data_IF_847648524183
#
_entry.id   IF_847648524183
#
_cell.length_a   1.000
_cell.length_b   1.000
_cell.length_c   1.000
_cell.angle_alpha   90.00
_cell.angle_beta   90.00
_cell.angle_gamma   90.00
#
_symmetry.space_group_name_H-M   'P 1'
#
loop_
_entity.id
_entity.type
_entity.pdbx_description
1 polymer ?
#
# COMPACT_ATOMS: atom_id res chain seq x y z
N UNK A 1 36.04 25.87 20.09
CA UNK A 1 35.65 24.95 20.77
C UNK A 1 34.12 25.47 20.78
N UNK A 2 33.30 24.64 19.77
CA UNK A 2 32.10 25.08 19.01
C UNK A 2 30.80 24.08 20.20
N UNK A 3 30.36 24.42 21.50
CA UNK A 3 29.29 23.62 21.48
C UNK A 3 28.02 23.84 20.83
N UNK A 4 27.65 22.58 20.55
CA UNK A 4 26.41 21.71 19.54
C UNK A 4 25.42 21.77 20.32
N UNK A 5 24.84 22.68 20.29
CA UNK A 5 23.03 22.91 20.37
C UNK A 5 22.40 21.82 20.10
N UNK A 6 22.44 21.08 20.96
CA UNK A 6 21.18 19.79 20.73
C UNK A 6 19.34 20.45 20.66
N UNK A 7 19.07 20.38 19.20
CA UNK A 7 17.87 20.35 18.80
C UNK A 7 16.67 19.69 20.18
N UNK A 8 15.90 20.07 20.17
CA UNK A 8 14.61 19.98 21.25
C UNK A 8 13.56 19.73 20.68
N UNK A 9 13.50 19.18 19.20
CA UNK A 9 11.94 18.82 18.24
C UNK A 9 12.39 17.77 17.62
N UNK A 10 13.21 16.70 18.37
CA UNK A 10 12.72 15.23 17.74
C UNK A 10 11.58 14.71 18.53
N UNK A 11 10.61 14.17 18.00
CA UNK A 11 9.58 13.10 17.72
C UNK A 11 9.57 12.13 18.93
N UNK A 12 11.01 11.59 18.64
CA UNK A 12 11.18 10.70 19.53
C UNK A 12 11.19 10.97 20.54
N UNK A 13 12.20 11.89 20.97
CA UNK A 13 11.75 12.80 22.38
C UNK A 13 10.64 12.66 23.32
N UNK A 14 9.23 13.35 22.17
CA UNK A 14 8.60 13.95 22.75
C UNK A 14 7.63 12.49 23.64
N UNK A 15 7.70 11.02 22.44
CA UNK A 15 7.25 10.19 22.72
C UNK A 15 7.68 9.48 23.60
N UNK A 16 8.61 9.50 24.15
CA UNK A 16 9.49 9.33 25.51
C UNK A 16 8.68 9.68 26.82
N UNK A 17 8.77 11.10 26.39
CA UNK A 17 8.13 11.87 27.62
C UNK A 17 6.54 11.29 27.84
N UNK A 18 5.83 11.23 27.24
CA UNK A 18 4.56 10.66 27.20
C UNK A 18 4.41 8.76 27.49
N UNK A 19 5.52 7.98 27.06
CA UNK A 19 5.54 7.06 28.12
C UNK A 19 5.56 7.51 29.11
N UNK A 20 6.56 7.70 29.94
CA UNK A 20 6.99 7.82 31.37
C UNK A 20 5.74 8.53 31.88
N UNK A 21 5.01 9.63 31.34
CA UNK A 21 3.88 10.50 32.28
C UNK A 21 3.30 9.03 32.60
N UNK A 22 2.43 8.32 31.24
CA UNK A 22 1.47 7.33 31.40
C UNK A 22 1.93 6.08 32.56
N UNK A 23 3.19 5.87 32.29
CA UNK A 23 3.44 4.96 33.21
C UNK A 23 3.27 5.55 35.01
N UNK A 24 3.79 6.97 35.27
CA UNK A 24 3.52 7.46 36.50
C UNK A 24 2.25 7.27 36.93
N UNK A 25 1.38 7.40 35.80
CA UNK A 25 -0.04 7.79 35.96
C UNK A 25 -0.78 6.92 36.22
N UNK A 26 -0.22 5.45 35.64
CA UNK A 26 -0.67 4.14 35.76
C UNK A 26 -0.58 3.51 37.02
N UNK A 27 1.15 3.69 37.91
CA UNK A 27 1.74 3.39 38.96
C UNK A 27 0.51 4.06 39.86
N UNK A 28 0.55 5.33 40.20
CA UNK A 28 -0.40 5.87 41.11
C UNK A 28 -1.71 5.63 40.72
N UNK A 29 -2.34 5.71 39.91
CA UNK A 29 -3.72 4.70 39.58
C UNK A 29 -3.94 3.49 40.18
N UNK A 30 -3.03 2.38 40.77
CA UNK A 30 -3.08 1.23 40.49
C UNK A 30 -2.67 1.32 41.87
N UNK A 31 -1.75 1.71 42.45
CA UNK A 31 -1.11 2.06 44.49
C UNK A 31 -2.57 2.49 45.10
N UNK A 32 -2.99 3.46 44.39
CA UNK A 32 -4.42 3.91 45.47
C UNK A 32 -5.54 3.13 45.28
N UNK A 33 -5.82 2.05 44.25
CA UNK A 33 -6.74 1.23 44.44
C UNK A 33 -6.95 0.33 44.03
N UNK A 34 -5.88 -0.87 44.72
CA UNK A 34 -6.23 -2.06 45.09
C UNK A 34 -7.15 -2.68 46.46
N UNK A 35 -8.62 -2.72 46.63
CA UNK A 35 -9.24 -3.12 47.65
C UNK A 35 -9.09 -4.33 48.17
N UNK A 36 -8.54 -4.53 48.90
CA UNK A 36 -8.57 -5.93 49.56
C UNK A 36 -9.84 -6.35 49.28
N UNK A 37 -10.11 -6.95 48.00
CA UNK A 37 -11.63 -7.66 47.63
C UNK A 37 -11.30 -9.00 48.20
N UNK A 38 -12.10 -9.67 49.24
CA UNK A 38 -12.12 -10.08 49.46
C UNK A 38 -13.02 -11.25 48.73
N UNK A 39 -13.02 -12.27 47.98
CA UNK A 39 -13.68 -12.58 47.00
C UNK A 39 -14.46 -13.86 47.58
N UNK A 40 -15.83 -13.80 47.08
CA UNK A 40 -16.95 -14.75 47.66
C UNK A 40 -16.71 -15.98 48.10
N UNK A 41 -16.46 -16.52 48.85
CA UNK A 41 -16.93 -18.30 48.90
C UNK A 41 -17.19 -19.23 47.94
N UNK A 42 -18.33 -18.55 47.48
CA UNK A 42 -18.43 -19.35 46.14
C UNK A 42 -17.98 -19.43 45.05
N UNK A 43 -17.08 -18.76 45.07
CA UNK A 43 -16.07 -18.18 43.78
C UNK A 43 -15.19 -19.78 43.80
N UNK A 44 -14.94 -20.86 44.85
CA UNK A 44 -13.80 -21.82 45.09
C UNK A 44 -14.91 -23.13 44.10
N UNK A 45 -16.20 -22.64 43.83
CA UNK A 45 -16.72 -23.81 43.40
C UNK A 45 -16.20 -24.41 42.03
N UNK A 46 -16.02 -25.90 41.93
CA UNK A 46 -15.63 -26.47 40.73
C UNK A 46 -16.46 -25.96 39.65
N UNK A 47 -17.83 -26.15 39.98
CA UNK A 47 -18.88 -26.00 38.75
C UNK A 47 -19.23 -25.27 37.93
N UNK A 48 -18.57 -23.32 38.99
CA UNK A 48 -18.84 -22.25 38.48
C UNK A 48 -17.42 -22.00 37.63
N UNK A 49 -16.20 -22.50 38.11
CA UNK A 49 -14.64 -22.36 37.25
C UNK A 49 -15.10 -23.23 36.29
N UNK A 50 -15.92 -24.57 35.59
CA UNK A 50 -16.07 -25.13 34.33
C UNK A 50 -16.91 -24.01 34.10
N UNK A 51 -18.14 -23.37 34.24
CA UNK A 51 -18.87 -22.54 33.78
C UNK A 51 -18.20 -21.34 33.39
N UNK A 52 -17.66 -20.49 33.66
CA UNK A 52 -16.17 -19.42 33.79
C UNK A 52 -15.49 -20.37 32.47
N UNK A 53 -15.17 -21.03 32.44
CA UNK A 53 -14.10 -21.65 31.17
C UNK A 53 -14.86 -21.71 30.27
N UNK A 54 -15.89 -22.33 30.10
CA UNK A 54 -17.13 -22.24 29.03
C UNK A 54 -17.11 -21.37 28.73
N UNK A 55 -17.81 -20.40 29.57
CA UNK A 55 -18.18 -18.93 28.68
C UNK A 55 -16.92 -18.18 28.32
N UNK A 56 -15.88 -18.42 29.01
CA UNK A 56 -14.39 -17.71 28.38
C UNK A 56 -14.46 -18.42 26.69
N UNK A 57 -14.00 -19.65 26.32
CA UNK A 57 -14.58 -20.01 25.30
C UNK A 57 -15.45 -19.79 24.21
N UNK A 58 -16.91 -19.85 24.76
CA UNK A 58 -17.61 -19.42 24.19
C UNK A 58 -17.46 -17.95 23.62
N UNK A 59 -17.13 -17.34 24.47
CA UNK A 59 -17.06 -15.62 24.30
C UNK A 59 -15.64 -15.38 23.14
N UNK A 60 -14.51 -16.22 23.26
CA UNK A 60 -13.70 -16.14 22.35
C UNK A 60 -13.87 -16.43 21.21
N UNK A 61 -14.46 -17.48 20.81
CA UNK A 61 -15.48 -18.74 19.38
C UNK A 61 -15.89 -17.44 18.91
N UNK A 62 -17.09 -16.36 19.89
CA UNK A 62 -17.58 -15.51 19.18
C UNK A 62 -17.04 -14.03 18.65
N UNK A 63 -15.92 -13.82 19.12
CA UNK A 63 -15.21 -12.69 19.00
C UNK A 63 -14.23 -13.12 17.59
N UNK A 64 -13.21 -14.60 17.41
CA UNK A 64 -13.09 -14.92 16.57
C UNK A 64 -13.75 -14.83 15.09
N UNK A 65 -15.24 -15.88 15.41
CA UNK A 65 -16.41 -15.21 14.41
C UNK A 65 -16.15 -14.12 13.76
N UNK A 66 -16.27 -13.10 14.63
CA UNK A 66 -17.08 -11.58 14.23
C UNK A 66 -15.17 -11.21 13.63
N UNK A 67 -14.27 -11.21 14.02
CA UNK A 67 -13.33 -10.93 13.52
C UNK A 67 -13.12 -11.26 12.26
N UNK A 68 -13.53 -12.93 12.03
CA UNK A 68 -13.26 -13.05 10.56
C UNK A 68 -14.03 -12.54 9.76
N UNK A 69 -15.61 -12.16 10.26
CA UNK A 69 -16.77 -11.98 9.01
C UNK A 69 -16.25 -10.49 9.11
N UNK A 70 -15.42 -9.84 9.92
CA UNK A 70 -15.01 -8.23 9.98
C UNK A 70 -13.45 -8.01 8.78
N UNK A 71 -12.79 -9.19 8.90
CA UNK A 71 -11.46 -9.45 7.66
C UNK A 71 -12.06 -9.62 6.33
N UNK A 72 -13.51 -10.65 6.73
CA UNK A 72 -13.66 -11.21 5.34
C UNK A 72 -15.00 -9.71 4.93
N UNK A 73 -15.38 -8.81 5.26
CA UNK A 73 -16.17 -8.03 4.54
C UNK A 73 -15.17 -6.87 4.21
N UNK A 74 -13.97 -6.66 4.79
CA UNK A 74 -12.91 -5.27 4.17
C UNK A 74 -12.12 -6.09 2.85
N UNK A 75 -12.04 -7.30 2.85
CA UNK A 75 -11.36 -8.22 1.75
C UNK A 75 -12.10 -8.00 0.89
N UNK A 76 -13.73 -8.28 1.00
CA UNK A 76 -14.91 -8.32 0.25
C UNK A 76 -14.90 -7.29 -0.58
N UNK A 77 -14.98 -5.71 0.75
CA UNK A 77 -14.72 -4.47 -0.48
C UNK A 77 -13.87 -4.16 -1.23
N UNK A 78 -12.26 -4.72 -1.04
CA UNK A 78 -11.03 -4.43 -2.10
C UNK A 78 -11.57 -5.56 -2.79
N UNK A 79 -11.54 -7.07 -3.20
CA UNK A 79 -12.22 -7.29 -4.00
C UNK A 79 -13.72 -7.12 -5.07
N UNK A 80 -14.46 -6.62 -4.77
CA UNK A 80 -15.21 -5.99 -5.28
C UNK A 80 -14.96 -4.76 -6.22
N UNK A 81 -14.23 -3.67 -5.39
CA UNK A 81 -13.46 -2.87 -6.37
C UNK A 81 -12.63 -3.14 -7.27
N UNK A 82 -11.65 -3.82 -7.17
CA UNK A 82 -10.88 -4.77 -8.35
C UNK A 82 -11.72 -5.83 -9.36
N UNK A 83 -12.75 -6.41 -8.87
CA UNK A 83 -13.36 -7.47 -9.61
C UNK A 83 -14.80 -6.62 -10.47
N UNK A 84 -15.40 -5.38 -10.48
CA UNK A 84 -16.51 -4.83 -10.85
C UNK A 84 -15.09 -3.70 -12.10
N UNK A 85 -13.45 -3.92 -12.15
CA UNK A 85 -13.24 -2.84 -12.90
C UNK A 85 -12.75 -3.89 -14.17
N UNK A 86 -12.49 -5.34 -13.51
CA UNK A 86 -11.73 -6.80 -14.23
C UNK A 86 -12.82 -7.66 -15.37
N UNK A 87 -14.05 -7.17 -14.92
CA UNK A 87 -15.20 -7.92 -16.23
C UNK A 87 -14.64 -7.72 -17.40
N UNK A 88 -13.93 -7.17 -18.29
CA UNK A 88 -13.17 -6.85 -19.20
C UNK A 88 -11.59 -7.57 -19.53
N UNK A 89 -10.89 -8.29 -18.89
CA UNK A 89 -10.27 -9.03 -19.89
C UNK A 89 -9.40 -10.23 -18.91
N UNK A 90 -10.17 -11.41 -19.17
CA UNK A 90 -9.23 -12.81 -18.60
C UNK A 90 -8.56 -13.05 -19.28
N UNK A 91 -7.39 -12.38 -19.74
CA UNK A 91 -6.47 -12.89 -21.38
C UNK A 91 -5.23 -12.37 -20.96
N UNK A 92 -5.16 -11.79 -19.43
CA UNK A 92 -3.47 -11.43 -19.39
C UNK A 92 -2.82 -11.63 -17.82
N UNK A 93 -3.34 -12.83 -17.30
CA UNK A 93 -1.78 -12.99 -16.63
C UNK A 93 -0.60 -14.12 -17.21
N UNK A 94 0.38 -13.35 -17.23
CA UNK A 94 1.65 -14.37 -17.63
C UNK A 94 2.36 -13.12 -19.13
N UNK A 95 2.09 -11.70 -19.30
CA UNK A 95 2.95 -11.44 -20.27
C UNK A 95 3.98 -10.66 -19.52
N UNK A 96 5.16 -11.49 -19.48
CA UNK A 96 6.58 -10.44 -19.07
C UNK A 96 7.42 -9.37 -20.07
N UNK A 97 7.16 -8.26 -19.55
CA UNK A 97 7.78 -7.14 -20.05
C UNK A 97 8.98 -7.44 -21.36
N UNK A 98 9.44 -8.77 -21.29
CA UNK A 98 10.45 -9.44 -22.60
C UNK A 98 9.50 -9.85 -23.60
N UNK A 99 8.26 -10.11 -24.10
CA UNK A 99 7.34 -10.77 -24.95
C UNK A 99 6.91 -9.57 -25.84
N UNK A 100 6.41 -8.35 -25.39
CA UNK A 100 6.28 -7.41 -26.00
C UNK A 100 7.24 -6.07 -26.85
N UNK A 101 7.26 -6.01 -27.61
CA UNK A 101 8.36 -4.64 -28.50
C UNK A 101 7.01 -3.67 -27.84
N UNK A 102 7.67 -2.24 -28.09
CA UNK A 102 7.76 -0.85 -27.65
C UNK A 102 6.70 -0.62 -28.44
N UNK A 103 6.56 -0.85 -29.70
CA UNK A 103 5.73 -0.36 -30.72
C UNK A 103 4.04 -1.13 -30.42
N UNK A 104 4.56 -2.43 -29.91
CA UNK A 104 2.84 -3.54 -29.80
C UNK A 104 2.11 -2.55 -28.40
N UNK A 105 3.17 -2.10 -27.25
CA UNK A 105 2.86 -1.42 -26.04
C UNK A 105 2.03 -0.62 -26.41
N UNK A 106 2.52 0.76 -27.34
CA UNK A 106 1.96 1.51 -28.19
C UNK A 106 0.43 1.18 -28.65
N UNK A 107 1.25 0.56 -29.55
CA UNK A 107 -0.71 0.22 -30.20
C UNK A 107 -2.12 -0.31 -29.71
N UNK A 108 -1.41 -1.04 -28.64
CA UNK A 108 -2.30 -1.71 -27.38
C UNK A 108 -3.21 -0.48 -26.34
N UNK A 109 -2.13 0.99 -26.27
CA UNK A 109 -2.64 1.74 -25.57
C UNK A 109 -3.60 2.97 -26.06
N UNK A 110 -3.37 2.58 -27.56
CA UNK A 110 -3.72 3.45 -28.19
C UNK A 110 -5.81 2.73 -28.53
N UNK A 111 -5.57 1.60 -28.74
CA UNK A 111 -6.59 0.69 -28.73
C UNK A 111 -7.35 0.59 -27.08
N UNK A 112 -6.65 0.96 -26.25
CA UNK A 112 -7.30 1.00 -24.89
C UNK A 112 -8.13 2.54 -24.58
N UNK A 113 -7.62 3.39 -25.25
CA UNK A 113 -8.10 4.60 -25.09
C UNK A 113 -9.46 4.66 -25.98
N UNK A 114 -9.13 4.46 -27.03
CA UNK A 114 -10.44 4.39 -27.87
C UNK A 114 -11.62 3.92 -26.81
N UNK A 115 -11.27 2.91 -26.29
CA UNK A 115 -12.73 1.66 -25.36
C UNK A 115 -12.92 2.61 -24.36
N UNK A 116 -12.34 3.86 -23.86
CA UNK A 116 -12.06 5.05 -22.43
C UNK A 116 -11.73 4.20 -21.21
N UNK A 117 -10.61 3.28 -21.75
CA UNK A 117 -9.89 2.55 -20.89
C UNK A 117 -8.34 3.25 -20.32
N UNK A 118 -8.93 4.42 -19.91
CA UNK A 118 -7.10 5.07 -20.10
C UNK A 118 -6.22 4.72 -18.71
N UNK A 119 -7.27 3.95 -17.58
CA UNK A 119 -5.89 3.13 -16.47
C UNK A 119 -5.13 2.43 -17.30
N UNK A 120 -5.86 1.44 -18.11
CA UNK A 120 -4.67 0.43 -19.26
C UNK A 120 -3.92 0.99 -19.69
N UNK A 121 -4.70 2.22 -20.60
CA UNK A 121 -4.22 2.85 -21.48
C UNK A 121 -2.25 3.30 -21.24
N UNK A 122 -2.86 4.15 -20.02
CA UNK A 122 -1.84 4.83 -19.14
C UNK A 122 -0.36 3.85 -18.85
N UNK A 123 -1.08 2.36 -18.11
CA UNK A 123 -0.09 1.36 -18.25
C UNK A 123 0.37 0.84 -18.95
N UNK A 124 -0.01 1.06 -20.41
CA UNK A 124 0.64 0.59 -21.61
C UNK A 124 1.78 1.30 -22.00
N UNK A 125 1.76 2.61 -21.53
CA UNK A 125 2.75 3.97 -21.86
C UNK A 125 3.65 3.42 -21.25
N UNK A 126 3.76 3.10 -19.46
CA UNK A 126 4.31 3.15 -18.83
C UNK A 126 5.38 1.78 -18.89
N UNK A 127 4.73 1.02 -19.69
CA UNK A 127 5.14 -0.61 -19.78
C UNK A 127 6.69 -0.55 -21.37
N UNK A 128 5.71 0.64 -22.12
CA UNK A 128 6.31 0.89 -23.41
C UNK A 128 7.92 1.83 -22.63
N UNK A 129 7.97 2.50 -21.99
CA UNK A 129 8.85 3.42 -21.38
C UNK A 129 9.70 2.41 -20.57
N UNK A 130 9.69 1.45 -19.91
CA UNK A 130 10.61 0.60 -19.40
C UNK A 130 10.90 -0.62 -20.49
N UNK A 131 10.31 -0.34 -21.35
CA UNK A 131 10.84 -1.48 -22.32
C UNK A 131 11.98 -0.92 -23.73
N UNK A 132 11.94 0.14 -23.80
CA UNK A 132 12.59 1.63 -24.38
C UNK A 132 13.95 1.42 -22.91
N UNK A 133 13.76 1.94 -21.90
CA UNK A 133 15.11 1.90 -21.04
C UNK A 133 15.73 0.57 -20.93
N UNK A 134 14.99 -0.52 -21.21
CA UNK A 134 15.93 -1.86 -21.70
C UNK A 134 16.37 -2.10 -23.01
N UNK A 135 15.81 -1.61 -23.64
CA UNK A 135 16.45 -1.87 -25.20
C UNK A 135 17.94 -0.82 -25.50
N UNK A 136 17.39 0.87 -24.78
CA UNK A 136 19.03 1.28 -24.94
C UNK A 136 19.96 0.68 -23.81
N UNK A 137 19.87 -0.17 -22.76
CA UNK A 137 20.66 -0.67 -21.74
C UNK A 137 20.79 0.34 -20.93
N UNK A 138 20.43 1.44 -20.95
CA UNK A 138 20.24 3.20 -20.36
C UNK A 138 20.04 2.15 -18.54
N UNK A 139 18.63 1.53 -18.46
CA UNK A 139 18.34 0.80 -17.41
C UNK A 139 17.88 -0.74 -17.86
N UNK A 140 18.65 -1.72 -17.32
CA UNK A 140 18.57 -3.26 -17.38
C UNK A 140 16.56 -3.09 -16.68
N UNK A 141 16.36 -4.17 -16.99
CA UNK A 141 14.95 -4.41 -16.74
C UNK A 141 15.13 -5.54 -15.63
N UNK A 142 14.90 -5.98 -14.61
CA UNK A 142 14.64 -6.86 -13.45
C UNK A 142 13.37 -6.96 -12.99
N UNK A 143 12.49 -8.39 -13.15
CA UNK A 143 11.62 -8.36 -12.31
C UNK A 143 11.28 -7.76 -11.11
N UNK A 144 11.81 -7.85 -10.19
CA UNK A 144 12.47 -7.26 -8.94
C UNK A 144 12.12 -5.85 -8.69
N UNK A 145 12.61 -5.22 -9.76
CA UNK A 145 12.49 -3.84 -9.83
C UNK A 145 11.64 -3.04 -9.31
N UNK A 146 11.48 -1.73 -8.37
CA UNK A 146 10.30 -1.44 -8.17
C UNK A 146 10.06 -0.50 -8.69
N UNK A 147 8.86 0.54 -8.69
CA UNK A 147 8.91 1.89 -9.30
C UNK A 147 10.22 2.78 -8.50
N UNK A 148 10.29 2.40 -7.18
CA UNK A 148 10.61 4.04 -6.31
C UNK A 148 12.71 3.43 -6.78
N UNK A 149 12.97 2.51 -7.19
CA UNK A 149 14.48 1.83 -7.81
C UNK A 149 14.04 2.47 -9.26
N UNK A 150 13.53 2.61 -9.57
CA UNK A 150 13.52 3.16 -11.84
C UNK A 150 13.15 4.32 -11.54
N UNK A 151 12.58 5.23 -10.50
CA UNK A 151 12.74 6.55 -10.25
C UNK A 151 14.22 6.74 -9.70
N UNK A 152 15.11 6.63 -8.78
CA UNK A 152 16.22 6.53 -8.72
C UNK A 152 17.26 6.60 -9.49
N UNK A 153 16.90 5.55 -10.49
CA UNK A 153 17.78 5.20 -11.84
C UNK A 153 17.93 6.19 -12.55
N UNK A 154 16.46 6.57 -13.16
CA UNK A 154 16.21 7.57 -14.12
C UNK A 154 16.67 9.31 -13.58
N UNK A 155 16.72 9.61 -12.49
CA UNK A 155 17.25 10.77 -11.65
C UNK A 155 18.71 11.00 -12.62
N UNK A 156 19.20 10.54 -12.93
CA UNK A 156 21.06 10.15 -13.36
C UNK A 156 20.92 10.07 -14.79
N UNK A 157 19.47 10.69 -15.91
CA UNK A 157 19.58 10.58 -16.89
C UNK A 157 19.62 12.14 -17.20
N UNK A 158 19.76 12.62 -18.62
CA UNK A 158 20.15 14.13 -18.42
C UNK A 158 18.24 14.17 -18.47
N UNK A 159 17.41 14.02 -18.91
CA UNK A 159 15.92 14.63 -19.76
C UNK A 159 15.20 13.35 -18.25
N UNK A 160 15.65 13.48 -17.10
CA UNK A 160 14.15 12.15 -15.62
C UNK A 160 12.91 12.77 -16.18
N UNK A 161 12.29 13.97 -16.15
CA UNK A 161 11.53 14.49 -16.24
C UNK A 161 10.28 13.76 -16.84
N UNK A 162 9.84 12.72 -17.55
CA UNK A 162 9.27 12.75 -18.66
C UNK A 162 8.75 11.38 -17.88
N UNK A 163 9.86 10.49 -17.45
CA UNK A 163 10.23 9.05 -17.13
C UNK A 163 9.48 9.20 -15.75
N UNK A 164 9.92 10.14 -14.92
CA UNK A 164 9.54 10.51 -13.78
C UNK A 164 7.81 11.01 -13.34
N UNK A 165 7.29 11.49 -14.77
CA UNK A 165 5.52 11.50 -15.01
C UNK A 165 5.08 10.69 -15.34
N UNK A 166 5.29 9.86 -15.57
CA UNK A 166 5.08 8.22 -16.05
C UNK A 166 5.03 7.46 -15.23
N UNK A 167 6.24 7.34 -14.08
CA UNK A 167 6.12 6.33 -13.06
C UNK A 167 5.38 6.85 -12.00
N UNK A 168 5.33 8.28 -12.04
CA UNK A 168 4.60 9.14 -10.47
C UNK A 168 2.86 8.54 -10.65
N UNK A 169 2.31 8.73 -12.10
CA UNK A 169 0.96 8.54 -12.95
C UNK A 169 0.46 7.11 -12.40
N UNK A 170 1.60 6.27 -13.05
CA UNK A 170 1.38 4.84 -12.59
C UNK A 170 1.56 4.31 -10.92
N UNK A 171 2.17 4.87 -10.15
CA UNK A 171 2.04 4.41 -8.89
C UNK A 171 0.51 5.37 -8.30
N UNK A 172 0.28 6.83 -8.90
CA UNK A 172 -0.78 6.85 -8.44
C UNK A 172 -2.10 6.42 -8.65
N UNK A 173 -2.20 5.36 -10.36
CA UNK A 173 -3.43 4.75 -10.54
C UNK A 173 -3.27 3.29 -10.09
N UNK A 174 -2.49 3.25 -9.71
CA UNK A 174 -2.17 1.06 -9.15
C UNK A 174 -2.20 1.31 -7.52
N UNK A 175 -1.38 2.43 -6.87
CA UNK A 175 -1.60 1.53 -5.30
C UNK A 175 -2.24 3.31 -4.82
N UNK A 176 -2.43 4.35 -5.22
CA UNK A 176 -3.62 5.41 -5.12
C UNK A 176 -4.83 5.06 -5.66
N UNK A 177 -6.05 5.75 -4.84
CA UNK A 177 -7.72 5.69 -5.41
C UNK A 177 -7.29 6.65 -6.77
N UNK A 178 -6.92 6.82 -7.21
CA UNK A 178 -6.99 7.96 -7.90
C UNK A 178 -7.75 7.31 -9.12
N UNK A 179 -8.45 8.14 -10.11
CA UNK A 179 -9.74 7.60 -11.29
C UNK A 179 -8.48 8.46 -12.34
N UNK A 180 -8.24 6.97 -13.28
CA UNK A 180 -8.01 7.74 -14.98
C UNK A 180 -8.69 8.32 -15.77
N UNK A 181 -8.84 9.43 -15.65
CA UNK A 181 -9.41 10.33 -16.84
C UNK A 181 -8.82 10.37 -18.17
N UNK A 182 -9.56 10.58 -19.36
CA UNK A 182 -8.86 11.01 -20.42
C UNK A 182 -7.61 12.11 -20.77
N UNK A 183 -7.53 13.24 -19.49
CA UNK A 183 -6.87 14.33 -18.92
C UNK A 183 -5.61 13.23 -18.59
N UNK A 184 -6.06 12.48 -17.63
CA UNK A 184 -4.66 11.85 -16.98
C UNK A 184 -4.08 10.96 -18.50
N UNK A 185 -4.81 10.07 -18.83
CA UNK A 185 -4.18 9.46 -20.38
C UNK A 185 -3.00 10.65 -21.61
N UNK A 186 -3.90 11.84 -21.52
CA UNK A 186 -3.15 13.06 -22.23
C UNK A 186 -2.31 13.14 -21.67
N UNK A 187 -1.98 13.44 -20.30
CA UNK A 187 -0.66 13.67 -19.83
C UNK A 187 0.63 12.74 -19.61
N UNK A 188 0.26 11.41 -19.69
CA UNK A 188 0.91 10.41 -20.25
C UNK A 188 1.34 9.97 -21.24
N UNK A 189 0.60 10.26 -22.34
CA UNK A 189 0.91 10.11 -23.57
C UNK A 189 1.98 11.56 -24.54
N UNK A 190 1.29 12.57 -23.88
CA UNK A 190 2.57 13.71 -23.78
C UNK A 190 4.00 13.66 -23.05
N UNK A 191 4.12 12.64 -22.00
CA UNK A 191 5.54 12.23 -21.53
C UNK A 191 6.20 11.09 -21.99
N UNK A 192 5.35 10.64 -22.58
CA UNK A 192 5.90 9.28 -23.50
C UNK A 192 6.74 10.21 -24.86
N UNK A 193 5.79 10.79 -25.34
CA UNK A 193 6.35 11.44 -26.52
C UNK A 193 7.38 12.65 -26.41
N UNK A 194 7.87 12.92 -25.13
CA UNK A 194 8.64 13.79 -24.85
C UNK A 194 9.80 13.05 -24.73
N UNK A 195 9.91 11.80 -24.35
CA UNK A 195 11.27 11.25 -24.27
C UNK A 195 11.81 10.96 -25.35
N UNK A 196 13.18 11.40 -25.97
CA UNK A 196 13.86 11.11 -27.02
C UNK A 196 14.33 10.02 -26.83
N UNK A 197 15.10 9.41 -27.83
CA UNK A 197 16.44 8.52 -28.12
C UNK A 197 17.65 9.69 -27.94
#
# INVERSE_FOLDING_TARGET
>A
MSESSFDKTNLGWQLGLLQQRVEEWWELKTAQNIPNVQLPSWFDSPILWAIAQAAFWLILALLAVWASWQIWQLLRFYIHHFKKRNQTTDFSAKTTIKDLSVAEWLLRSQKLQQQGKYRQACRCLYMAMLQRLNDAGTVVHQPSRTDGEYLQLIQQLPQSVPYETLLTIHQQLYFGNAEASQSTFEQCQQAYQQIKD
#
